data_IF_802954374506
#
_entry.id   IF_802954374506
#
_cell.length_a   1.000
_cell.length_b   1.000
_cell.length_c   1.000
_cell.angle_alpha   90.00
_cell.angle_beta   90.00
_cell.angle_gamma   90.00
#
_symmetry.space_group_name_H-M   'P 1'
#
loop_
_entity.id
_entity.type
_entity.pdbx_description
1 polymer ?
#
# COMPACT_ATOMS: atom_id res chain seq x y z
N UNK A 1 -2.92 -4.40 -4.41
CA UNK A 1 -2.48 -2.84 -3.96
C UNK A 1 -3.64 -2.20 -3.99
N UNK A 2 -3.61 -1.08 -2.95
CA UNK A 2 -4.52 0.29 -3.21
C UNK A 2 -3.47 0.88 -4.53
N UNK A 3 -3.86 1.09 -5.68
CA UNK A 3 -3.30 1.78 -6.52
C UNK A 3 -3.63 3.23 -6.84
N UNK A 4 -4.98 3.84 -6.09
CA UNK A 4 -4.85 5.03 -6.25
C UNK A 4 -3.89 6.30 -6.15
N UNK A 5 -3.54 6.79 -7.21
CA UNK A 5 -2.15 7.62 -6.95
C UNK A 5 -0.87 7.45 -5.98
N UNK A 6 -0.77 5.55 -6.33
CA UNK A 6 0.62 5.41 -5.63
C UNK A 6 1.58 5.50 -7.14
N UNK A 7 3.04 5.99 -6.33
CA UNK A 7 3.81 5.77 -7.31
C UNK A 7 4.72 5.16 -7.77
N UNK A 8 4.82 3.92 -7.40
CA UNK A 8 5.75 2.76 -7.70
C UNK A 8 5.02 1.46 -8.27
N UNK A 9 3.96 1.71 -9.38
CA UNK A 9 3.14 0.74 -9.58
C UNK A 9 3.77 -0.07 -10.35
N UNK A 10 4.94 0.85 -11.54
CA UNK A 10 5.77 0.10 -12.60
C UNK A 10 7.04 -0.83 -11.70
N UNK A 11 7.83 -0.84 -10.70
CA UNK A 11 8.25 -1.05 -9.51
C UNK A 11 7.50 -2.32 -8.97
N UNK A 12 6.25 -2.36 -8.83
CA UNK A 12 5.43 -3.53 -8.56
C UNK A 12 5.41 -4.63 -9.72
N UNK A 13 4.78 -4.44 -10.77
CA UNK A 13 4.57 -4.76 -11.67
C UNK A 13 6.12 -5.45 -12.07
N UNK A 14 6.87 -4.98 -11.96
CA UNK A 14 8.07 -5.54 -12.80
C UNK A 14 8.94 -6.39 -11.78
N UNK A 15 8.95 -6.15 -10.38
CA UNK A 15 9.88 -6.76 -9.14
C UNK A 15 8.48 -8.38 -9.29
N UNK A 16 7.63 -7.96 -9.16
CA UNK A 16 6.79 -9.15 -8.91
C UNK A 16 6.81 -10.27 -10.09
N UNK A 17 6.95 -9.45 -11.29
CA UNK A 17 6.90 -10.65 -12.34
C UNK A 17 8.18 -11.36 -12.14
N UNK A 18 9.28 -10.34 -11.76
CA UNK A 18 10.85 -11.44 -11.70
C UNK A 18 10.34 -12.98 -11.12
N UNK A 19 9.83 -12.63 -9.55
CA UNK A 19 9.71 -13.78 -8.86
C UNK A 19 7.91 -14.34 -8.66
N UNK A 20 7.57 -13.81 -10.26
CA UNK A 20 6.41 -15.16 -10.48
C UNK A 20 4.88 -14.96 -10.20
N UNK A 21 5.39 -13.31 -8.98
CA UNK A 21 3.67 -13.02 -8.15
C UNK A 21 2.87 -12.39 -9.29
N UNK A 22 1.74 -12.58 -9.27
CA UNK A 22 0.82 -12.20 -10.02
C UNK A 22 0.48 -10.60 -8.86
N UNK A 23 0.42 -9.85 -10.00
CA UNK A 23 -0.21 -8.15 -9.42
C UNK A 23 -2.01 -7.62 -9.68
N UNK A 24 -2.41 -7.80 -8.33
CA UNK A 24 -3.92 -7.23 -8.24
C UNK A 24 -3.99 -5.88 -7.74
N UNK A 25 -4.01 -5.13 -8.82
CA UNK A 25 -4.46 -3.42 -9.07
C UNK A 25 -5.84 -2.78 -8.51
N UNK A 26 -6.39 -1.95 -7.51
CA UNK A 26 -7.35 -1.63 -6.76
C UNK A 26 -7.86 -0.28 -7.18
N UNK A 27 -8.29 0.57 -7.78
CA UNK A 27 -8.26 1.79 -8.10
C UNK A 27 -10.04 1.88 -8.13
N UNK A 28 -9.90 3.03 -7.84
CA UNK A 28 -11.44 3.91 -8.37
C UNK A 28 -11.27 3.98 -9.58
N UNK A 29 -12.97 4.10 -10.17
CA UNK A 29 -13.07 4.38 -11.50
C UNK A 29 -12.73 5.64 -11.92
N UNK A 30 -12.92 6.65 -10.89
CA UNK A 30 -11.91 7.98 -11.31
C UNK A 30 -10.44 8.08 -11.88
N UNK A 31 -9.40 7.08 -10.93
CA UNK A 31 -8.13 6.97 -12.04
C UNK A 31 -8.12 5.42 -12.98
N UNK A 32 -8.70 5.57 -13.51
CA UNK A 32 -8.45 4.67 -14.65
C UNK A 32 -8.05 5.56 -15.95
N UNK A 33 -6.85 4.92 -16.15
CA UNK A 33 -6.03 5.16 -17.77
C UNK A 33 -6.41 4.46 -18.26
N UNK A 34 -5.64 5.08 -19.52
CA UNK A 34 -5.79 4.34 -20.93
C UNK A 34 -5.06 3.13 -20.93
N UNK A 35 -3.66 3.49 -20.59
CA UNK A 35 -2.49 2.42 -20.46
C UNK A 35 -2.12 2.32 -19.37
N UNK A 36 -2.50 1.06 -18.86
CA UNK A 36 -2.53 0.63 -16.80
C UNK A 36 -1.56 0.06 -17.26
N UNK A 37 -0.26 0.10 -16.00
CA UNK A 37 0.42 -1.15 -15.72
C UNK A 37 0.81 -2.12 -15.88
N UNK A 38 0.98 -3.32 -16.02
CA UNK A 38 1.23 -4.31 -16.27
C UNK A 38 0.59 -5.12 -14.96
N UNK A 39 -0.54 -5.44 -15.00
CA UNK A 39 -1.17 -6.68 -14.31
C UNK A 39 -2.79 -6.79 -13.98
N UNK A 40 -3.38 -7.65 -13.09
CA UNK A 40 -4.92 -7.88 -13.27
C UNK A 40 -5.24 -6.05 -13.00
N UNK A 41 -6.43 -5.78 -13.28
CA UNK A 41 -6.92 -4.13 -12.38
C UNK A 41 -8.71 -4.55 -12.01
N UNK A 42 -8.81 -4.20 -11.10
CA UNK A 42 -9.98 -3.98 -10.58
C UNK A 42 -10.37 -2.58 -10.24
N UNK A 43 -11.62 -1.92 -11.20
CA UNK A 43 -12.11 -0.97 -10.52
C UNK A 43 -12.99 -1.21 -9.81
N UNK A 44 -13.10 -0.37 -8.86
CA UNK A 44 -14.36 -0.11 -7.78
C UNK A 44 -14.98 1.25 -7.85
N UNK A 45 -16.36 1.28 -7.57
CA UNK A 45 -16.98 2.73 -7.09
C UNK A 45 -16.15 4.13 -6.38
N UNK A 46 -16.25 4.81 -7.11
CA UNK A 46 -15.13 6.39 -6.76
C UNK A 46 -16.37 6.71 -4.75
N UNK A 47 -16.03 5.51 -4.29
CA UNK A 47 -16.77 5.57 -3.12
C UNK A 47 -15.35 5.89 -1.92
N UNK A 48 -15.60 6.84 -1.33
CA UNK A 48 -14.12 6.56 -0.21
C UNK A 48 -13.98 5.63 -0.22
N UNK A 49 -14.08 4.20 0.43
CA UNK A 49 -13.75 3.03 1.10
C UNK A 49 -14.09 1.95 0.16
N UNK A 50 -14.68 2.10 -1.26
CA UNK A 50 -14.40 0.76 -1.86
C UNK A 50 -13.66 -0.08 -2.12
N UNK A 51 -12.24 0.39 -2.54
CA UNK A 51 -10.95 -0.10 -2.61
C UNK A 51 -10.73 -0.66 -1.14
N UNK A 52 -10.65 -0.41 -0.49
CA UNK A 52 -10.03 -0.93 0.92
C UNK A 52 -11.47 -1.83 1.23
N UNK A 53 -12.30 -1.85 0.91
CA UNK A 53 -13.43 -3.42 1.36
C UNK A 53 -13.19 -4.14 0.12
N UNK A 54 -12.87 -3.73 -0.80
CA UNK A 54 -12.27 -4.67 -2.11
C UNK A 54 -10.96 -5.63 -1.30
N UNK A 55 -10.37 -5.15 -1.06
CA UNK A 55 -8.95 -5.57 -0.79
C UNK A 55 -9.42 -6.44 0.55
N UNK A 56 -9.84 -5.75 1.74
CA UNK A 56 -10.12 -6.49 2.58
C UNK A 56 -10.93 -7.62 2.57
N UNK A 57 -12.11 -8.00 1.53
CA UNK A 57 -12.52 -9.44 0.91
C UNK A 57 -12.06 -10.28 0.24
N UNK A 58 -11.24 -9.75 -0.50
CA UNK A 58 -10.32 -10.81 -1.31
C UNK A 58 -8.50 -11.15 -1.11
N UNK A 59 -8.35 -9.97 0.16
CA UNK A 59 -6.53 -10.71 0.59
C UNK A 59 -6.32 -12.30 1.28
N UNK A 60 -5.64 -12.91 1.21
CA UNK A 60 -5.50 -14.04 1.77
C UNK A 60 -4.33 -14.22 2.44
N UNK A 61 -3.79 -15.11 3.46
CA UNK A 61 -2.59 -15.20 4.48
C UNK A 61 -1.84 -15.62 3.30
N UNK A 62 -0.70 -14.88 3.21
CA UNK A 62 1.02 -14.18 2.71
C UNK A 62 0.91 -13.40 1.59
N UNK A 63 -0.30 -13.28 1.12
CA UNK A 63 -0.66 -12.00 0.24
C UNK A 63 0.44 -10.68 0.79
N UNK A 64 0.75 -9.94 -0.07
CA UNK A 64 1.66 -8.62 -0.16
C UNK A 64 0.92 -7.61 -0.24
N UNK A 65 0.20 -6.68 0.14
CA UNK A 65 -0.61 -5.14 0.32
C UNK A 65 0.56 -4.17 0.32
N UNK A 66 0.52 -3.93 -0.66
CA UNK A 66 1.41 -2.41 -0.84
C UNK A 66 -0.44 -1.01 -0.54
N UNK A 67 0.06 -0.27 0.76
CA UNK A 67 -1.06 0.40 0.64
C UNK A 67 -0.74 2.20 1.55
N UNK A 68 -1.04 3.47 1.61
CA UNK A 68 -0.63 4.51 2.32
C UNK A 68 -1.28 4.80 3.81
N UNK A 69 -2.69 3.76 3.35
CA UNK A 69 -3.57 3.67 5.04
C UNK A 69 -3.23 3.12 5.87
N UNK A 70 -2.79 3.57 6.96
CA UNK A 70 -2.28 2.79 8.08
C UNK A 70 -3.58 1.94 8.74
N UNK A 71 -4.58 2.68 8.74
CA UNK A 71 -5.99 1.52 8.97
C UNK A 71 -6.11 0.05 8.11
N UNK A 72 -6.09 0.68 6.99
CA UNK A 72 -6.28 -0.36 6.08
C UNK A 72 -4.94 -1.51 6.54
N UNK A 73 -3.32 -1.13 6.41
CA UNK A 73 -2.52 -2.06 6.96
C UNK A 73 -2.89 -2.72 7.94
N UNK A 74 -3.17 -1.92 9.35
CA UNK A 74 -3.96 -2.79 10.56
C UNK A 74 -4.79 -3.71 10.67
N UNK A 75 -5.55 -3.43 9.65
CA UNK A 75 -6.90 -4.55 8.96
C UNK A 75 -6.21 -5.74 8.46
N UNK A 76 -5.16 -5.69 7.75
CA UNK A 76 -4.86 -7.06 7.43
C UNK A 76 -3.30 -7.34 7.86
N UNK A 77 -3.22 -6.63 8.84
CA UNK A 77 -1.70 -7.48 9.47
C UNK A 77 -2.25 -9.18 10.06
N UNK A 78 -3.26 -9.06 10.90
CA UNK A 78 -3.98 -9.76 11.67
C UNK A 78 -4.04 -11.36 10.62
N UNK A 79 -4.47 -11.12 9.62
CA UNK A 79 -4.75 -11.86 8.57
C UNK A 79 -3.80 -12.87 8.15
N UNK A 80 -2.37 -12.37 8.37
CA UNK A 80 -0.92 -12.72 7.91
C UNK A 80 -0.71 -12.49 6.50
N UNK A 81 -1.12 -11.34 6.46
CA UNK A 81 -0.59 -10.00 5.37
C UNK A 81 0.58 -9.46 5.56
N UNK A 82 0.99 -9.78 4.30
CA UNK A 82 2.50 -8.46 4.33
C UNK A 82 1.75 -7.06 3.73
N UNK A 83 2.22 -6.12 4.89
CA UNK A 83 1.81 -4.74 4.54
C UNK A 83 3.26 -4.05 4.26
N UNK A 84 3.22 -2.98 2.97
CA UNK A 84 4.49 -2.00 2.67
C UNK A 84 4.13 -1.13 2.52
N UNK A 85 4.13 -0.05 2.87
CA UNK A 85 4.01 1.15 2.02
C UNK A 85 4.81 1.37 0.87
N UNK A 86 4.39 2.85 -0.17
CA UNK A 86 4.81 2.88 -1.05
C UNK A 86 6.38 3.21 -1.33
N UNK A 87 6.60 3.89 0.39
CA UNK A 87 8.12 3.95 0.55
C UNK A 87 8.87 2.84 0.95
N UNK A 88 8.35 2.25 0.67
CA UNK A 88 9.22 1.00 1.52
C UNK A 88 9.53 0.14 2.88
N UNK A 89 8.41 1.65 3.71
CA UNK A 89 8.60 1.31 5.28
C UNK A 89 7.07 0.00 5.11
N UNK A 90 8.22 -0.92 5.98
CA UNK A 90 7.00 -2.56 6.17
C UNK A 90 6.03 -1.97 7.48
N UNK A 91 5.05 -1.98 7.40
CA UNK A 91 3.97 -1.64 8.65
C UNK A 91 4.11 -3.61 9.31
N UNK A 92 4.26 -3.50 10.70
CA UNK A 92 3.95 -4.63 11.39
C UNK A 92 3.12 -4.39 12.56
N UNK A 93 2.60 -5.52 13.43
CA UNK A 93 1.52 -5.60 14.55
C UNK A 93 2.00 -5.39 15.10
N UNK A 94 3.63 -5.24 15.91
CA UNK A 94 3.82 -4.73 17.18
C UNK A 94 3.95 -3.02 16.89
N UNK A 95 4.15 -2.55 15.77
CA UNK A 95 4.11 -1.28 15.71
C UNK A 95 2.86 -0.20 15.19
N UNK A 96 1.48 -1.31 15.02
CA UNK A 96 0.74 -0.49 14.19
C UNK A 96 0.15 -0.21 14.71
N UNK A 97 -0.38 -0.29 15.93
CA UNK A 97 -1.19 0.35 16.96
C UNK A 97 -0.49 2.17 17.44
N UNK A 98 0.50 1.96 17.81
CA UNK A 98 1.02 3.48 17.78
C UNK A 98 0.98 3.99 16.82
N UNK A 99 1.09 3.31 15.49
CA UNK A 99 0.89 4.35 14.32
C UNK A 99 -0.30 4.72 13.98
N UNK A 100 -0.95 4.11 14.67
CA UNK A 100 -2.48 4.80 14.78
C UNK A 100 -3.00 5.76 15.58
N UNK A 101 -2.18 5.44 16.77
CA UNK A 101 -1.99 6.47 18.03
C UNK A 101 -1.73 8.09 17.38
N UNK A 102 -0.92 7.38 16.39
CA UNK A 102 0.11 9.03 16.03
C UNK A 102 -1.26 9.64 15.00
N UNK A 103 -1.71 9.04 14.15
CA UNK A 103 -3.17 9.30 13.15
C UNK A 103 -3.16 10.21 13.75
N UNK A 104 -4.02 9.40 14.96
CA UNK A 104 -5.52 10.00 15.93
C UNK A 104 -5.11 11.33 15.94
N UNK A 105 -3.63 11.34 16.66
CA UNK A 105 -3.33 12.49 17.84
C UNK A 105 -3.19 13.79 16.73
N UNK A 106 -2.09 13.47 15.38
CA UNK A 106 -2.76 14.72 14.19
C UNK A 106 -3.97 14.71 13.69
N UNK A 107 -4.68 14.33 13.67
CA UNK A 107 -5.88 14.28 13.16
C UNK A 107 -6.63 15.49 14.61
N UNK A 108 -6.62 15.26 15.61
CA UNK A 108 -7.05 16.12 16.42
C UNK A 108 -6.56 16.97 16.13
N UNK A 109 -4.98 17.25 16.29
CA UNK A 109 -4.59 18.53 15.89
C UNK A 109 -4.78 19.54 15.13
N UNK A 110 -5.08 18.66 14.04
CA UNK A 110 -6.00 19.32 12.31
C UNK A 110 -6.89 19.77 13.12
N UNK A 111 -8.42 19.00 13.85
CA UNK A 111 -9.29 19.78 13.96
C UNK A 111 -9.43 20.80 15.11
N UNK A 112 -8.30 20.83 15.67
CA UNK A 112 -8.66 22.02 16.38
C UNK A 112 -7.56 23.42 15.55
N UNK A 113 -6.90 23.51 14.59
CA UNK A 113 -6.55 24.38 13.31
C UNK A 113 -5.04 24.44 13.38
N UNK A 114 -4.59 23.26 14.25
CA UNK A 114 -3.02 22.79 14.05
C UNK A 114 -2.41 22.02 12.74
N UNK A 115 -2.24 22.57 12.18
CA UNK A 115 -1.68 22.56 11.01
C UNK A 115 -0.37 21.88 10.76
N UNK A 116 0.45 20.52 11.09
CA UNK A 116 1.48 19.73 10.66
C UNK A 116 2.20 20.23 9.19
N UNK A 117 3.41 20.14 9.07
CA UNK A 117 3.65 20.20 7.75
C UNK A 117 3.15 18.70 6.75
N UNK A 118 2.61 19.00 5.77
CA UNK A 118 1.82 17.52 5.15
C UNK A 118 2.92 16.61 4.77
N UNK A 119 2.74 15.36 4.56
CA UNK A 119 3.54 14.53 4.02
C UNK A 119 5.05 15.47 2.71
N UNK A 120 6.33 14.67 2.89
CA UNK A 120 7.41 15.00 1.80
C UNK A 120 6.99 14.93 0.64
N UNK A 121 7.06 15.40 -0.58
CA UNK A 121 7.38 15.33 -1.51
C UNK A 121 7.69 13.61 -1.73
N UNK A 122 7.46 12.55 -2.76
CA UNK A 122 7.90 11.42 -2.92
C UNK A 122 9.56 11.61 -3.63
N UNK A 123 10.49 10.94 -3.28
CA UNK A 123 11.65 11.10 -4.19
C UNK A 123 12.24 10.04 -4.47
N UNK A 124 13.08 9.98 -5.55
CA UNK A 124 14.17 8.69 -6.25
C UNK A 124 14.79 7.64 -5.58
N UNK A 125 14.83 8.33 -3.97
CA UNK A 125 15.56 7.54 -2.73
C UNK A 125 14.41 7.08 -2.32
N UNK A 126 13.65 7.57 -2.50
CA UNK A 126 12.43 6.53 -1.53
C UNK A 126 11.83 5.55 -2.68
N UNK A 127 11.89 5.79 -4.11
CA UNK A 127 11.64 4.93 -5.17
C UNK A 127 12.62 3.36 -4.82
N UNK A 128 14.12 3.93 -4.61
CA UNK A 128 14.78 2.78 -4.55
C UNK A 128 14.41 2.22 -3.51
N UNK A 129 14.11 2.76 -2.17
CA UNK A 129 14.22 2.32 -1.01
C UNK A 129 12.56 1.37 -0.59
N UNK A 130 11.65 1.89 -1.98
CA UNK A 130 10.63 0.75 -1.87
C UNK A 130 11.06 -0.51 -3.00
N UNK A 131 11.73 -0.15 -3.82
CA UNK A 131 12.14 -1.34 -4.56
C UNK A 131 13.18 -2.48 -3.86
N UNK A 132 13.96 -1.72 -3.27
CA UNK A 132 14.73 -3.10 -2.38
C UNK A 132 14.24 -3.70 -1.55
N UNK A 133 13.02 -2.75 -0.80
CA UNK A 133 12.40 -3.07 0.60
C UNK A 133 11.78 -4.60 -0.06
N UNK A 134 10.84 -4.55 -1.29
CA UNK A 134 9.83 -5.20 -2.24
C UNK A 134 10.45 -6.56 -2.48
N UNK A 135 11.49 -5.95 -3.24
CA UNK A 135 12.10 -7.15 -3.78
C UNK A 135 12.59 -8.16 -2.61
N UNK A 136 13.26 -7.78 -1.44
CA UNK A 136 13.98 -8.32 -0.48
C UNK A 136 12.67 -9.22 0.50
N UNK A 137 11.45 -8.66 0.78
CA UNK A 137 10.10 -9.37 0.94
C UNK A 137 9.84 -10.25 0.03
N UNK A 138 9.77 -10.34 -1.23
CA UNK A 138 9.20 -11.00 -2.09
C UNK A 138 10.32 -12.59 -2.24
N UNK A 139 11.44 -12.28 -2.28
CA UNK A 139 12.20 -12.87 -2.13
C UNK A 139 12.42 -14.08 -1.03
N UNK A 140 12.29 -13.50 0.22
CA UNK A 140 12.02 -14.57 1.44
C UNK A 140 10.97 -15.14 1.28
N UNK A 141 9.89 -14.91 0.94
CA UNK A 141 8.24 -15.35 0.93
C UNK A 141 8.31 -16.58 -0.62
N UNK A 142 9.24 -16.24 -1.93
CA UNK A 142 9.71 -17.39 -2.76
C UNK A 142 10.78 -18.18 -2.31
N UNK A 143 11.15 -17.99 -0.85
CA UNK A 143 12.59 -19.19 -0.97
C UNK A 143 13.62 -18.98 -1.01
N UNK A 144 14.11 -17.90 -1.26
CA UNK A 144 15.23 -17.48 -2.31
C UNK A 144 16.31 -16.86 -1.18
#
# INVERSE_FOLDING_TARGET
MDADACPVKEEISRISRRYGFGVVFVASHAHRKSEPEAGEWIYVDSSKESADLYIMNHVRSSDVLVTQDIGLASLVLPKHVYALSPRGKAYREETIATALDYRYLAAKERRKGKYGKGPKAFTQSDRETFSANFENLLSQIAGD
#
